data_IF_053412235384
#
_entry.id   IF_053412235384
#
_cell.length_a   1.000
_cell.length_b   1.000
_cell.length_c   1.000
_cell.angle_alpha   90.00
_cell.angle_beta   90.00
_cell.angle_gamma   90.00
#
_symmetry.space_group_name_H-M   'P 1'
#
loop_
_entity.id
_entity.type
_entity.pdbx_description
1 polymer ?
#
# COMPACT_ATOMS: atom_id res chain seq x y z
N UNK A 1 20.53 -13.59 1.44
CA UNK A 1 20.89 -13.45 3.43
C UNK A 1 21.98 -14.47 3.22
N UNK A 2 22.67 -13.48 4.18
CA UNK A 2 24.32 -14.42 3.93
C UNK A 2 24.59 -15.45 5.50
N UNK A 3 23.61 -15.23 6.26
CA UNK A 3 23.69 -15.86 7.84
C UNK A 3 22.81 -16.23 8.44
N UNK A 4 22.53 -16.87 8.96
CA UNK A 4 20.49 -17.41 10.04
C UNK A 4 21.19 -17.60 11.31
N UNK A 5 20.55 -17.09 11.87
CA UNK A 5 20.94 -17.54 13.43
C UNK A 5 19.83 -18.71 13.91
N UNK A 6 20.31 -19.18 15.07
CA UNK A 6 19.61 -20.33 15.71
C UNK A 6 17.91 -20.32 15.49
N UNK A 7 17.44 -21.50 14.95
CA UNK A 7 15.90 -21.44 15.01
C UNK A 7 15.15 -21.03 13.77
N UNK A 8 15.88 -20.01 12.85
CA UNK A 8 15.83 -19.76 11.43
C UNK A 8 15.60 -21.30 10.67
N UNK A 9 14.64 -21.26 9.88
CA UNK A 9 14.59 -21.93 8.64
C UNK A 9 15.65 -21.62 7.64
N UNK A 10 15.85 -23.20 7.40
CA UNK A 10 17.46 -23.21 6.36
C UNK A 10 17.16 -22.57 5.23
N UNK A 11 15.78 -22.78 4.77
CA UNK A 11 15.43 -22.28 3.11
C UNK A 11 16.26 -21.18 3.12
N UNK A 12 16.03 -20.17 4.09
CA UNK A 12 16.16 -18.59 4.23
C UNK A 12 17.55 -18.31 3.33
N UNK A 13 18.87 -18.92 3.70
CA UNK A 13 20.29 -19.08 3.97
C UNK A 13 20.61 -19.20 2.20
N UNK A 14 21.45 -18.08 1.95
CA UNK A 14 21.22 -17.74 0.30
C UNK A 14 20.02 -17.06 -0.37
N UNK A 15 19.05 -16.81 0.20
CA UNK A 15 18.04 -16.08 -1.05
C UNK A 15 18.35 -14.90 -0.71
N UNK A 16 17.31 -14.16 -1.82
CA UNK A 16 16.91 -12.95 -1.86
C UNK A 16 15.50 -12.65 -0.82
N UNK A 17 15.83 -11.47 -0.13
CA UNK A 17 14.60 -11.29 0.67
C UNK A 17 13.91 -9.74 0.36
N UNK A 18 12.57 -9.44 0.72
CA UNK A 18 12.84 -8.35 1.20
C UNK A 18 12.42 -7.96 2.67
N UNK A 19 12.25 -7.10 3.11
CA UNK A 19 11.89 -7.03 4.52
C UNK A 19 10.90 -6.05 4.73
N UNK A 20 9.83 -6.35 5.42
CA UNK A 20 8.51 -5.49 5.76
C UNK A 20 9.08 -4.69 6.87
N UNK A 21 9.86 -4.78 7.65
CA UNK A 21 10.17 -4.16 8.65
C UNK A 21 11.35 -4.13 9.66
N UNK A 22 11.90 -3.10 9.88
CA UNK A 22 12.97 -3.82 11.42
C UNK A 22 12.94 -1.98 12.35
N UNK A 23 11.92 -2.42 12.58
CA UNK A 23 11.32 -1.55 14.06
C UNK A 23 11.96 -1.83 15.11
N UNK A 24 11.56 -3.37 15.52
CA UNK A 24 12.02 -3.62 16.82
C UNK A 24 14.05 -3.64 17.27
N UNK A 25 13.62 -2.64 17.98
CA UNK A 25 15.27 -2.31 18.98
C UNK A 25 15.35 -4.01 19.62
N UNK A 26 16.99 -4.10 19.29
CA UNK A 26 17.27 -4.85 20.29
C UNK A 26 18.75 -4.29 20.12
N UNK A 27 20.42 -5.16 21.09
CA UNK A 27 20.97 -4.78 20.83
C UNK A 27 21.71 -5.68 20.03
N UNK A 28 21.13 -6.68 19.38
CA UNK A 28 21.68 -7.64 18.33
C UNK A 28 20.92 -7.14 16.80
N UNK A 29 20.11 -6.33 16.94
CA UNK A 29 19.04 -5.38 15.40
C UNK A 29 20.26 -4.83 14.63
N UNK A 30 20.70 -4.78 14.03
CA UNK A 30 21.27 -3.65 12.63
C UNK A 30 20.84 -3.29 11.85
N UNK A 31 20.34 -1.87 11.44
CA UNK A 31 18.92 -0.78 10.61
C UNK A 31 19.82 -1.50 9.26
N UNK A 32 18.64 -1.13 8.79
CA UNK A 32 18.60 -1.25 7.03
C UNK A 32 19.30 -0.88 6.24
N UNK A 33 19.74 0.82 6.92
CA UNK A 33 20.61 1.63 6.26
C UNK A 33 22.46 1.05 6.22
N UNK A 34 22.26 0.10 5.90
CA UNK A 34 24.34 -0.31 6.42
C UNK A 34 24.27 -1.43 5.76
N UNK A 35 25.76 -1.46 5.47
CA UNK A 35 26.05 -2.96 4.32
C UNK A 35 26.03 -4.13 4.70
N UNK A 36 25.25 -4.45 6.03
CA UNK A 36 25.07 -5.60 6.36
C UNK A 36 23.34 -4.94 7.18
N UNK A 37 22.39 -6.10 7.86
CA UNK A 37 21.63 -5.82 8.36
C UNK A 37 21.34 -6.82 8.91
N UNK A 38 20.89 -6.89 10.22
CA UNK A 38 20.53 -7.76 11.71
C UNK A 38 18.91 -7.90 11.51
N UNK A 39 17.95 -8.81 11.39
CA UNK A 39 16.81 -8.10 11.64
C UNK A 39 15.77 -9.60 11.35
N UNK A 40 15.12 -9.48 12.28
CA UNK A 40 14.15 -10.66 12.47
C UNK A 40 13.89 -12.02 11.19
N UNK A 41 14.04 -12.97 10.82
CA UNK A 41 13.26 -13.95 9.93
C UNK A 41 11.99 -13.34 9.57
N UNK A 42 11.18 -13.96 10.65
CA UNK A 42 9.64 -13.28 10.56
C UNK A 42 9.43 -11.90 10.28
N UNK A 43 10.09 -11.30 9.89
CA UNK A 43 9.85 -9.13 9.08
C UNK A 43 10.54 -9.61 7.87
N UNK A 44 10.80 -11.07 7.16
CA UNK A 44 11.64 -11.25 5.70
C UNK A 44 10.52 -12.09 4.69
N UNK A 45 10.58 -11.51 3.92
CA UNK A 45 9.65 -12.38 2.20
C UNK A 45 10.77 -12.48 1.44
N UNK A 46 10.88 -14.05 1.15
CA UNK A 46 11.43 -14.96 0.40
C UNK A 46 11.32 -14.59 -0.55
N UNK A 47 12.31 -13.94 -1.45
CA UNK A 47 11.93 -13.48 -3.40
C UNK A 47 11.92 -14.38 -4.03
N UNK A 48 11.00 -14.43 -5.16
CA UNK A 48 11.49 -16.11 -6.11
C UNK A 48 12.84 -15.29 -7.37
N UNK A 49 13.49 -16.57 -7.47
CA UNK A 49 14.76 -16.13 -7.65
C UNK A 49 14.94 -15.51 -9.83
N UNK A 50 13.42 -15.35 -9.86
CA UNK A 50 13.35 -14.40 -11.32
C UNK A 50 13.28 -12.82 -10.75
N UNK A 51 13.39 -12.31 -9.96
CA UNK A 51 13.70 -10.97 -9.80
C UNK A 51 14.47 -10.59 -8.62
N UNK A 52 14.96 -9.41 -8.30
CA UNK A 52 16.00 -8.68 -7.58
C UNK A 52 16.01 -8.28 -6.82
N UNK A 53 16.15 -8.53 -5.35
CA UNK A 53 15.74 -7.60 -4.80
C UNK A 53 15.88 -6.44 -4.05
N UNK A 54 16.86 -5.54 -4.98
CA UNK A 54 16.74 -4.02 -5.37
C UNK A 54 15.01 -3.69 -5.81
N UNK A 55 14.80 -4.69 -6.46
CA UNK A 55 13.44 -4.38 -7.17
C UNK A 55 12.51 -3.90 -5.71
N UNK A 56 12.88 -3.80 -5.03
CA UNK A 56 12.02 -4.56 -3.78
C UNK A 56 12.42 -3.27 -2.76
N UNK A 57 13.21 -2.70 -2.58
CA UNK A 57 13.86 -2.31 -1.44
C UNK A 57 12.90 -1.11 -0.54
N UNK A 58 11.77 -0.28 -1.44
CA UNK A 58 10.78 0.30 -0.60
C UNK A 58 9.35 0.01 -1.01
N UNK A 59 9.10 -1.55 -1.41
CA UNK A 59 7.92 -1.93 -1.84
C UNK A 59 6.84 -2.78 -0.57
N UNK A 60 7.64 -3.42 -0.14
CA UNK A 60 6.81 -4.66 1.08
C UNK A 60 6.17 -4.25 1.72
N UNK A 61 6.59 -2.59 2.47
CA UNK A 61 5.39 -2.11 3.17
C UNK A 61 4.22 -1.46 2.71
N UNK A 62 4.08 -1.11 1.58
CA UNK A 62 3.24 -0.70 0.60
C UNK A 62 2.06 -1.78 0.05
N UNK A 63 3.17 -2.82 -0.07
CA UNK A 63 2.14 -4.18 -0.53
C UNK A 63 1.76 -4.99 0.60
N UNK A 64 2.48 -4.80 2.14
CA UNK A 64 1.31 -5.20 3.48
C UNK A 64 0.44 -4.78 3.63
N UNK A 65 0.47 -3.20 3.76
CA UNK A 65 -0.44 -2.17 3.72
C UNK A 65 -1.79 -3.09 2.87
N UNK A 66 -1.51 -2.89 1.85
CA UNK A 66 -3.09 -3.21 1.10
C UNK A 66 -3.44 -4.68 1.31
N UNK A 67 -2.39 -5.46 1.48
CA UNK A 67 -2.47 -6.82 2.05
C UNK A 67 -3.43 -7.15 3.39
N UNK A 68 -3.05 -5.90 4.64
CA UNK A 68 -3.93 -5.71 5.89
C UNK A 68 -5.05 -5.32 5.55
N UNK A 69 -4.98 -4.27 4.79
CA UNK A 69 -6.53 -3.36 4.61
C UNK A 69 -7.49 -4.48 3.85
N UNK A 70 -7.36 -5.56 3.01
CA UNK A 70 -8.11 -6.06 2.68
C UNK A 70 -8.74 -7.23 3.13
N UNK A 71 -7.61 -8.03 4.27
CA UNK A 71 -8.12 -8.48 5.34
C UNK A 71 -8.89 -8.20 6.38
N UNK A 72 -8.85 -7.23 6.34
CA UNK A 72 -9.94 -5.96 7.40
C UNK A 72 -11.30 -5.61 7.52
N UNK A 73 -11.36 -5.15 5.81
CA UNK A 73 -12.59 -4.87 4.96
C UNK A 73 -13.30 -6.22 4.77
N UNK A 74 -12.37 -6.95 4.22
CA UNK A 74 -13.33 -8.06 4.15
C UNK A 74 -14.15 -9.07 5.54
N UNK A 75 -13.06 -8.83 6.90
CA UNK A 75 -13.52 -9.13 8.20
C UNK A 75 -14.79 -8.26 8.45
N UNK A 76 -14.69 -6.99 8.14
CA UNK A 76 -15.98 -6.18 8.24
C UNK A 76 -17.38 -6.26 7.38
N UNK A 77 -17.41 -7.00 6.39
CA UNK A 77 -18.26 -7.56 5.45
C UNK A 77 -18.45 -6.72 4.73
N UNK A 78 -17.31 -5.94 4.01
CA UNK A 78 -17.35 -5.35 2.58
C UNK A 78 -17.27 -5.43 1.44
N UNK A 79 -17.65 -5.53 0.37
CA UNK A 79 -17.73 -6.44 -0.79
C UNK A 79 -16.89 -5.85 -1.90
N UNK A 80 -16.81 -4.25 -2.06
CA UNK A 80 -15.84 -3.14 -2.73
C UNK A 80 -15.52 -2.60 -2.38
N UNK A 81 -13.97 -1.61 -2.46
CA UNK A 81 -13.38 -0.96 -1.95
C UNK A 81 -13.44 0.50 -3.33
N UNK A 82 -13.09 1.86 -2.74
CA UNK A 82 -12.81 2.62 -3.22
C UNK A 82 -11.30 3.08 -2.53
N UNK A 83 -10.42 3.39 -3.60
CA UNK A 83 -8.88 3.81 -3.35
C UNK A 83 -8.32 4.86 -3.86
N UNK A 84 -8.32 5.77 -2.90
CA UNK A 84 -7.51 7.49 -3.42
C UNK A 84 -5.84 7.14 -3.22
N UNK A 85 -5.53 8.27 -4.31
CA UNK A 85 -4.40 7.90 -4.46
C UNK A 85 -3.71 6.62 -5.65
N UNK A 86 -5.21 5.98 -6.16
CA UNK A 86 -5.00 4.74 -7.24
C UNK A 86 -3.60 4.80 -7.62
N UNK A 87 -2.78 5.38 -8.09
CA UNK A 87 -1.62 5.09 -9.06
C UNK A 87 -0.40 5.16 -8.05
N UNK A 88 -0.67 5.88 -6.48
CA UNK A 88 0.58 5.41 -5.71
C UNK A 88 1.25 3.56 -5.57
N UNK A 89 2.05 3.25 -5.29
CA UNK A 89 2.79 1.83 -4.63
C UNK A 89 1.41 1.17 -4.20
N UNK A 90 0.63 2.08 -2.75
CA UNK A 90 0.12 1.10 -2.10
C UNK A 90 -1.54 0.98 -2.84
N UNK A 91 -1.82 2.43 -3.47
CA UNK A 91 -3.06 2.03 -4.44
C UNK A 91 -2.86 0.65 -5.38
N UNK A 92 -1.95 0.70 -5.95
CA UNK A 92 -1.48 0.03 -7.15
C UNK A 92 -1.45 -1.14 -6.93
N UNK A 93 -0.98 -1.63 -5.50
CA UNK A 93 -0.57 -2.73 -5.18
C UNK A 93 -2.11 -3.39 -4.32
N UNK A 94 -3.08 -1.95 -4.14
CA UNK A 94 -3.97 -3.26 -3.44
C UNK A 94 -5.21 -3.12 -4.69
N UNK A 95 -5.14 -2.40 -5.70
CA UNK A 95 -5.70 -2.88 -6.99
C UNK A 95 -5.86 -4.09 -7.30
N UNK A 96 -4.34 -4.32 -7.12
CA UNK A 96 -3.75 -6.00 -7.79
C UNK A 96 -3.91 -7.03 -7.05
N UNK A 97 -3.72 -6.74 -5.52
CA UNK A 97 -4.37 -7.81 -4.65
C UNK A 97 -5.86 -7.92 -4.44
N UNK A 98 -6.91 -7.18 -4.95
CA UNK A 98 -8.01 -7.26 -4.68
C UNK A 98 -8.93 -8.12 -6.07
N UNK A 99 -7.90 -7.61 -7.15
CA UNK A 99 -8.40 -8.55 -8.18
C UNK A 99 -8.31 -9.61 -8.18
N UNK A 100 -6.90 -10.08 -7.81
CA UNK A 100 -7.03 -11.79 -7.08
C UNK A 100 -7.62 -11.96 -6.43
N UNK A 101 -8.01 -11.73 -5.72
CA UNK A 101 -9.27 -11.63 -4.48
C UNK A 101 -10.57 -12.03 -5.29
N UNK A 102 -10.62 -11.02 -6.47
CA UNK A 102 -12.09 -11.05 -7.02
C UNK A 102 -13.20 -10.26 -6.34
N UNK A 103 -11.97 -8.97 -5.75
CA UNK A 103 -13.05 -8.10 -4.90
C UNK A 103 -12.80 -6.64 -6.24
N UNK A 104 -14.14 -6.21 -6.23
CA UNK A 104 -14.02 -4.80 -6.56
C UNK A 104 -12.86 -3.69 -6.41
N UNK A 105 -12.50 -3.32 -6.89
CA UNK A 105 -11.80 -2.09 -6.56
C UNK A 105 -12.20 -0.85 -7.40
N UNK A 106 -12.26 0.46 -6.90
CA UNK A 106 -12.28 1.71 -7.49
C UNK A 106 -11.25 2.78 -7.46
N UNK A 107 -9.89 2.79 -8.65
CA UNK A 107 -8.75 3.51 -8.56
C UNK A 107 -9.00 4.88 -8.60
N UNK A 108 -9.07 6.15 -7.37
CA UNK A 108 -9.61 6.94 -7.44
C UNK A 108 -8.15 7.96 -8.19
N UNK A 109 -7.42 8.69 -9.25
CA UNK A 109 -6.46 9.49 -9.45
C UNK A 109 -6.34 10.99 -9.46
N UNK A 110 -5.54 11.66 -9.32
CA UNK A 110 -6.19 12.85 -9.47
C UNK A 110 -5.81 13.28 -10.68
N UNK A 111 -5.62 12.77 -11.72
CA UNK A 111 -5.23 13.25 -13.05
C UNK A 111 -6.03 12.18 -14.69
N UNK A 112 -6.63 12.15 -15.29
CA UNK A 112 -7.20 11.73 -16.55
C UNK A 112 -6.28 10.83 -16.92
N UNK A 113 -4.69 11.61 -17.34
CA UNK A 113 -3.59 10.54 -17.84
C UNK A 113 -3.12 9.95 -16.84
N UNK A 114 -3.46 9.86 -15.56
CA UNK A 114 -3.46 9.11 -14.58
C UNK A 114 -4.40 7.33 -14.60
N UNK A 115 -5.53 8.35 -15.24
CA UNK A 115 -6.94 7.00 -15.10
C UNK A 115 -6.56 6.75 -16.49
N UNK A 116 -5.93 6.99 -17.48
CA UNK A 116 -5.52 6.15 -18.60
C UNK A 116 -4.68 5.49 -18.38
N UNK A 117 -3.31 5.94 -17.79
CA UNK A 117 -1.92 5.02 -17.68
C UNK A 117 -2.66 3.50 -16.69
N UNK A 118 -3.56 3.71 -16.21
CA UNK A 118 -4.00 2.45 -15.34
C UNK A 118 -5.27 1.86 -16.11
N UNK A 119 -5.81 2.10 -16.70
CA UNK A 119 -6.88 1.65 -17.64
C UNK A 119 -5.56 1.15 -18.75
N UNK A 120 -4.74 1.22 -19.06
CA UNK A 120 -3.99 0.49 -20.28
C UNK A 120 -3.15 -0.90 -19.24
N UNK A 121 -2.97 -0.62 -18.43
CA UNK A 121 -2.36 -1.58 -17.71
C UNK A 121 -3.33 -2.78 -17.15
N UNK A 122 -4.49 -2.31 -17.61
CA UNK A 122 -5.49 -3.54 -17.14
C UNK A 122 -6.32 -3.29 -15.64
N UNK A 123 -6.59 -2.36 -15.14
CA UNK A 123 -7.55 -1.57 -13.97
C UNK A 123 -8.49 -1.19 -14.56
N UNK A 124 -9.71 -2.14 -14.20
CA UNK A 124 -10.64 -2.11 -15.08
C UNK A 124 -11.99 -1.14 -14.34
N UNK A 125 -11.45 -0.42 -13.29
CA UNK A 125 -12.60 0.63 -12.72
C UNK A 125 -11.43 1.56 -12.03
N UNK A 126 -11.64 2.95 -12.90
CA UNK A 126 -10.61 4.11 -12.57
C UNK A 126 -11.18 5.42 -12.82
N UNK A 127 -11.26 5.98 -12.16
CA UNK A 127 -12.20 7.66 -11.77
C UNK A 127 -11.29 8.41 -11.38
N UNK A 128 -10.81 9.58 -12.31
CA UNK A 128 -10.28 10.91 -12.27
C UNK A 128 -10.83 11.83 -11.50
N UNK A 129 -10.35 12.28 -10.28
CA UNK A 129 -10.60 13.05 -9.60
C UNK A 129 -11.15 14.96 -10.48
N UNK A 130 -12.03 15.65 -9.92
CA UNK A 130 -12.22 16.69 -10.69
C UNK A 130 -14.29 17.30 -10.51
N UNK A 131 -14.21 17.34 -11.78
CA UNK A 131 -15.59 18.24 -11.99
C UNK A 131 -16.17 16.94 -12.57
N UNK A 132 -17.88 16.28 -12.03
CA UNK A 132 -18.47 14.85 -11.97
C UNK A 132 -17.42 14.33 -11.35
N UNK A 133 -16.52 14.43 -10.71
CA UNK A 133 -16.56 13.13 -9.77
C UNK A 133 -17.74 12.43 -8.97
N UNK A 134 -18.63 13.22 -8.50
CA UNK A 134 -19.80 12.39 -7.61
C UNK A 134 -20.74 11.81 -8.64
N UNK A 135 -21.43 12.30 -9.60
CA UNK A 135 -21.51 11.65 -10.73
C UNK A 135 -21.22 10.39 -11.42
N UNK A 136 -20.03 10.34 -11.60
CA UNK A 136 -18.89 9.22 -11.96
C UNK A 136 -18.80 7.97 -10.92
N UNK A 137 -18.75 8.45 -9.79
CA UNK A 137 -18.22 7.48 -8.59
C UNK A 137 -19.56 7.20 -7.98
N UNK A 138 -20.52 7.70 -7.59
CA UNK A 138 -21.49 7.28 -7.09
C UNK A 138 -22.60 5.69 -7.98
N UNK A 139 -22.86 5.94 -8.97
CA UNK A 139 -23.57 4.55 -9.72
C UNK A 139 -22.44 3.74 -9.51
N UNK A 140 -21.27 3.99 -10.04
CA UNK A 140 -20.11 2.76 -9.81
C UNK A 140 -19.69 2.34 -8.89
N UNK A 141 -19.77 2.89 -7.43
CA UNK A 141 -19.60 2.59 -5.98
C UNK A 141 -20.67 1.74 -5.97
N UNK A 142 -21.93 2.32 -6.20
CA UNK A 142 -22.92 1.34 -5.72
C UNK A 142 -23.51 0.35 -6.76
N UNK A 143 -23.31 0.04 -8.12
CA UNK A 143 -23.18 -1.14 -8.68
C UNK A 143 -22.02 -2.17 -7.90
N UNK A 144 -20.67 -2.00 -7.83
CA UNK A 144 -19.79 -2.56 -7.05
C UNK A 144 -19.61 -3.23 -5.52
N UNK A 145 -20.33 -2.22 -4.96
CA UNK A 145 -21.27 -2.80 -3.53
C UNK A 145 -19.68 -2.21 -2.91
N UNK A 146 -19.16 -0.88 -3.59
CA UNK A 146 -17.50 -0.64 -3.23
C UNK A 146 -18.56 0.59 -1.42
N UNK A 147 -18.39 -0.07 -0.35
CA UNK A 147 -19.04 0.58 0.73
C UNK A 147 -17.32 0.65 1.60
N UNK A 148 -16.39 0.35 1.42
CA UNK A 148 -15.10 0.65 2.30
C UNK A 148 -14.43 1.98 1.14
N UNK A 149 -13.57 2.60 1.85
CA UNK A 149 -13.03 3.72 1.66
C UNK A 149 -11.79 3.67 2.01
N UNK A 150 -10.26 3.17 1.19
CA UNK A 150 -8.96 3.45 1.52
C UNK A 150 -8.61 4.62 1.15
N UNK A 151 -8.07 5.81 2.14
CA UNK A 151 -7.95 6.90 1.83
C UNK A 151 -6.47 7.40 2.24
N UNK A 152 -5.60 7.62 1.65
CA UNK A 152 -4.88 8.36 1.40
C UNK A 152 -4.11 9.85 1.00
N UNK A 153 -5.12 10.47 0.41
CA UNK A 153 -5.41 11.80 0.29
C UNK A 153 -5.69 12.92 1.77
N UNK A 154 -7.33 12.53 2.12
CA UNK A 154 -7.73 13.28 3.04
C UNK A 154 -8.34 14.53 1.95
N UNK A 155 -7.94 15.58 3.14
CA UNK A 155 -8.48 17.38 2.80
C UNK A 155 -9.69 17.16 1.39
N UNK A 156 -9.18 18.12 0.45
CA UNK A 156 -10.08 18.67 -0.19
C UNK A 156 -10.89 17.24 -0.96
N UNK A 157 -10.06 16.21 -1.60
CA UNK A 157 -10.92 15.13 -2.42
C UNK A 157 -11.40 14.07 -1.52
N UNK A 158 -10.92 13.80 -0.47
CA UNK A 158 -11.67 13.10 0.79
C UNK A 158 -13.03 13.61 0.89
N UNK A 159 -13.18 14.85 1.06
CA UNK A 159 -14.37 15.83 1.44
C UNK A 159 -15.34 15.64 0.23
N UNK A 160 -15.12 15.89 -0.96
CA UNK A 160 -15.61 15.71 -2.45
C UNK A 160 -16.05 14.39 -2.80
N UNK A 161 -15.96 13.37 -2.30
CA UNK A 161 -16.03 12.05 -2.49
C UNK A 161 -17.25 11.41 -1.29
N UNK A 162 -17.45 12.26 -0.40
CA UNK A 162 -18.14 11.59 0.07
C UNK A 162 -19.83 11.83 0.30
N UNK A 163 -20.01 12.72 -0.72
CA UNK A 163 -21.83 12.12 -1.56
C UNK A 163 -21.85 11.15 -2.23
N UNK A 164 -20.62 11.14 -3.09
CA UNK A 164 -20.92 9.89 -3.78
C UNK A 164 -20.72 8.10 -3.12
N UNK A 165 -20.93 8.40 -1.94
CA UNK A 165 -20.36 7.01 -1.54
C UNK A 165 -21.40 6.28 -1.37
N UNK A 166 -21.95 5.18 -0.89
CA UNK A 166 -23.10 4.42 -0.28
C UNK A 166 -23.69 4.10 0.60
N UNK A 167 -24.43 3.79 1.13
CA UNK A 167 -24.96 3.81 2.47
C UNK A 167 -24.00 2.96 3.28
N UNK A 168 -23.86 3.04 4.65
CA UNK A 168 -23.56 1.74 5.15
C UNK A 168 -21.50 1.85 5.28
N UNK A 169 -21.14 2.95 4.33
CA UNK A 169 -19.76 3.21 3.77
C UNK A 169 -18.45 3.49 4.93
N UNK A 170 -17.57 2.96 5.41
CA UNK A 170 -16.52 3.21 6.29
C UNK A 170 -15.41 4.00 5.59
N UNK A 171 -15.15 4.96 5.94
CA UNK A 171 -14.07 5.50 5.34
C UNK A 171 -12.85 5.44 6.30
N UNK A 172 -11.46 5.01 5.70
CA UNK A 172 -10.26 4.20 6.30
C UNK A 172 -9.45 5.43 5.85
N UNK A 173 -9.36 6.44 7.36
CA UNK A 173 -7.98 7.28 6.94
C UNK A 173 -6.72 6.57 6.98
N UNK A 174 -5.62 6.53 5.95
CA UNK A 174 -4.71 5.94 6.42
C UNK A 174 -2.96 6.74 6.04
N UNK A 175 -3.52 8.08 5.14
CA UNK A 175 -3.00 8.88 4.92
C UNK A 175 -3.49 10.41 4.95
N UNK A 176 -2.31 11.69 4.54
CA UNK A 176 -3.07 12.58 4.32
C UNK A 176 -1.94 13.62 3.85
N UNK A 177 -1.89 13.14 2.15
CA UNK A 177 -0.96 13.67 0.76
C UNK A 177 -1.24 15.01 1.23
N UNK A 178 -2.90 15.21 1.20
CA UNK A 178 -3.56 16.61 1.19
C UNK A 178 -3.06 17.47 2.30
N UNK A 179 -2.36 18.98 2.75
CA UNK A 179 -2.19 19.15 4.20
C UNK A 179 -2.65 19.91 4.16
N UNK A 180 -3.27 20.81 2.54
CA UNK A 180 -3.87 22.20 2.57
C UNK A 180 -5.26 22.56 2.96
N UNK A 181 -6.10 21.61 3.02
CA UNK A 181 -7.54 21.55 3.37
C UNK A 181 -7.92 20.27 4.71
N UNK A 182 -8.68 21.08 5.25
CA UNK A 182 -9.05 20.15 5.96
C UNK A 182 -10.43 19.20 5.59
N UNK A 183 -10.41 17.57 6.08
CA UNK A 183 -11.51 16.75 6.05
C UNK A 183 -12.73 17.38 6.07
N UNK A 184 -13.81 17.02 5.64
CA UNK A 184 -15.01 17.80 6.09
C UNK A 184 -16.01 16.97 5.29
N UNK A 185 -17.06 16.44 6.24
CA UNK A 185 -18.19 15.74 6.32
C UNK A 185 -19.35 16.57 6.46
N UNK A 186 -20.31 16.58 6.02
CA UNK A 186 -21.84 17.77 5.99
C UNK A 186 -22.61 16.37 7.00
N UNK A 187 -23.31 17.07 8.38
CA UNK A 187 -23.50 16.02 9.27
C UNK A 187 -24.88 15.49 8.59
N UNK A 188 -25.56 16.09 7.68
CA UNK A 188 -26.82 15.47 7.03
C UNK A 188 -26.42 14.24 6.25
N UNK A 189 -25.21 14.46 5.86
CA UNK A 189 -24.72 12.97 4.90
C UNK A 189 -24.22 11.92 5.55
N UNK A 190 -23.46 12.07 6.55
CA UNK A 190 -23.15 11.41 7.84
C UNK A 190 -24.20 10.84 8.56
N UNK A 191 -25.34 11.21 8.78
CA UNK A 191 -26.24 10.85 9.62
C UNK A 191 -27.30 9.94 8.76
N UNK A 192 -27.34 10.25 7.18
CA UNK A 192 -28.67 10.19 6.42
C UNK A 192 -27.65 8.88 5.67
N UNK A 193 -26.61 8.32 5.54
CA UNK A 193 -25.85 7.69 4.79
C UNK A 193 -25.20 6.56 5.86
N UNK A 194 -25.66 6.77 6.94
CA UNK A 194 -24.80 6.11 7.85
C UNK A 194 -23.33 5.86 7.53
N UNK A 195 -22.60 7.14 7.94
CA UNK A 195 -20.95 6.62 7.44
C UNK A 195 -20.30 6.44 8.93
N UNK A 196 -19.23 5.51 8.36
CA UNK A 196 -18.41 5.59 9.51
C UNK A 196 -17.21 6.04 9.19
N UNK A 197 -16.67 6.74 10.10
CA UNK A 197 -14.52 7.24 9.90
C UNK A 197 -14.07 6.64 11.33
N UNK A 198 -13.05 6.02 10.74
CA UNK A 198 -11.65 5.76 11.47
C UNK A 198 -10.76 5.39 10.60
N UNK A 199 -9.83 5.69 11.56
CA UNK A 199 -7.95 5.33 11.00
C UNK A 199 -7.65 4.18 11.19
N UNK A 200 -6.94 3.92 10.22
CA UNK A 200 -6.54 2.44 9.51
C UNK A 200 -5.06 2.84 9.73
N UNK A 201 -3.62 2.26 10.50
CA UNK A 201 -2.59 1.46 10.45
C UNK A 201 -2.47 0.13 10.22
N UNK A 202 -1.69 -0.05 9.05
CA UNK A 202 -1.07 -1.59 9.11
C UNK A 202 0.01 -2.31 10.41
N UNK A 203 0.49 -1.50 11.03
CA UNK A 203 0.88 -1.68 11.95
C UNK A 203 0.49 -1.96 13.70
N UNK A 204 -0.93 -1.68 13.33
CA UNK A 204 -2.08 -2.07 14.49
C UNK A 204 -2.76 -3.17 13.89
N UNK A 205 -3.24 -3.59 12.28
CA UNK A 205 -3.95 -4.42 11.76
C UNK A 205 -3.82 -5.65 12.02
N UNK A 206 -4.69 -6.86 13.17
CA UNK A 206 -4.63 -7.79 13.88
C UNK A 206 -3.89 -8.49 12.34
N UNK A 207 -3.46 -8.41 11.40
CA UNK A 207 -2.79 -9.11 10.29
C UNK A 207 -1.28 -8.75 10.19
N UNK A 208 -1.02 -7.74 11.30
CA UNK A 208 0.36 -7.14 11.46
C UNK A 208 1.08 -7.44 12.85
N UNK A 209 0.08 -7.34 14.18
CA UNK A 209 0.48 -7.43 15.50
C UNK A 209 0.61 -8.73 15.58
N UNK A 210 -0.44 -9.73 15.11
CA UNK A 210 -0.01 -11.00 15.35
C UNK A 210 0.67 -12.19 14.38
N UNK A 211 1.91 -12.41 15.45
CA UNK A 211 2.89 -13.33 14.40
C UNK A 211 2.47 -14.16 13.14
N UNK A 212 1.67 -14.84 14.48
CA UNK A 212 0.88 -16.24 13.13
C UNK A 212 -0.20 -15.37 11.72
N UNK A 213 -0.47 -14.53 12.04
CA UNK A 213 -1.26 -13.69 10.84
C UNK A 213 -0.32 -13.00 10.01
N UNK A 214 1.00 -12.33 10.61
CA UNK A 214 1.77 -11.94 9.90
C UNK A 214 2.60 -12.83 8.84
N UNK A 215 3.20 -14.07 9.81
CA UNK A 215 3.80 -15.08 9.38
C UNK A 215 2.73 -15.48 7.68
N UNK A 216 1.30 -16.16 8.00
CA UNK A 216 0.71 -15.97 7.19
C UNK A 216 0.28 -15.28 5.85
N UNK A 217 0.70 -13.96 6.14
CA UNK A 217 0.43 -12.72 5.07
C UNK A 217 1.66 -13.01 4.26
N UNK A 218 3.24 -13.14 4.95
CA UNK A 218 4.40 -12.74 4.30
C UNK A 218 4.03 -14.17 3.08
N UNK A 219 3.52 -15.28 3.70
CA UNK A 219 4.18 -16.26 3.05
C UNK A 219 2.44 -16.17 1.40
N UNK A 220 1.51 -15.66 1.86
CA UNK A 220 0.43 -15.45 0.66
C UNK A 220 1.48 -14.66 -0.43
N UNK A 221 1.93 -13.27 0.27
CA UNK A 221 2.46 -12.34 -0.43
C UNK A 221 3.74 -13.26 -1.49
N UNK A 222 4.83 -13.99 -0.77
CA UNK A 222 5.38 -14.88 -1.66
C UNK A 222 5.66 -15.33 -2.94
N UNK A 223 3.64 -16.32 -2.96
CA UNK A 223 3.16 -16.53 -4.36
C UNK A 223 2.77 -15.07 -5.53
N UNK A 224 2.61 -14.01 -5.03
CA UNK A 224 2.60 -13.15 -6.24
C UNK A 224 3.27 -12.06 -6.11
N UNK A 225 4.19 -11.91 -5.36
CA UNK A 225 5.35 -10.56 -5.29
C UNK A 225 6.18 -10.61 -6.49
N UNK A 226 6.30 -11.50 -7.75
CA UNK A 226 7.04 -11.05 -8.62
C UNK A 226 6.43 -10.74 -9.37
N UNK A 227 4.77 -10.66 -9.39
CA UNK A 227 4.03 -9.58 -10.27
C UNK A 227 4.86 -7.62 -10.20
N UNK A 228 5.47 -7.25 -11.82
CA UNK A 228 5.94 -6.21 -11.84
C UNK A 228 5.30 -4.98 -10.95
N UNK A 229 3.45 -5.42 -10.81
CA UNK A 229 3.11 -4.38 -10.02
C UNK A 229 3.38 -3.97 -9.04
N UNK A 230 4.09 -4.59 -8.25
CA UNK A 230 4.30 -4.59 -6.53
C UNK A 230 5.93 -4.27 -6.51
N UNK A 231 6.87 -4.19 -8.18
CA UNK A 231 8.08 -3.38 -7.84
C UNK A 231 8.18 -1.93 -7.04
N UNK A 232 9.49 -1.55 -6.62
CA UNK A 232 9.26 -0.38 -6.76
C UNK A 232 9.82 0.65 -7.79
N UNK A 233 9.14 1.37 -7.94
CA UNK A 233 9.55 2.43 -8.83
C UNK A 233 11.05 3.12 -8.70
N UNK A 234 12.04 2.34 -9.43
CA UNK A 234 13.53 3.04 -8.58
C UNK A 234 13.49 4.69 -9.84
N UNK A 235 13.81 5.30 -9.00
CA UNK A 235 15.02 6.45 -9.20
C UNK A 235 16.43 6.69 -8.85
N UNK A 236 17.08 7.70 -8.73
CA UNK A 236 18.45 7.53 -8.84
C UNK A 236 19.11 6.85 -8.01
N UNK A 237 19.82 5.82 -7.82
CA UNK A 237 21.06 5.42 -7.04
C UNK A 237 22.36 5.90 -6.35
N UNK A 238 22.27 6.10 -5.30
CA UNK A 238 23.28 6.81 -4.50
C UNK A 238 24.46 6.11 -3.08
N UNK A 239 25.49 6.21 -2.98
CA UNK A 239 25.77 5.36 -2.13
C UNK A 239 25.39 5.57 -0.60
N UNK A 240 25.83 5.04 0.27
CA UNK A 240 24.93 5.98 1.69
C UNK A 240 26.18 7.19 2.36
N UNK A 241 27.04 7.52 1.54
CA UNK A 241 27.79 8.73 2.40
C UNK A 241 26.87 9.88 1.30
N UNK A 242 26.05 9.44 0.39
CA UNK A 242 25.15 10.44 -0.26
C UNK A 242 23.81 10.65 0.09
N UNK A 243 23.55 9.97 1.47
CA UNK A 243 22.61 10.10 1.53
C UNK A 243 21.37 11.36 2.20
N UNK A 244 22.13 12.55 2.31
CA UNK A 244 21.86 13.87 2.32
C UNK A 244 20.95 14.07 0.93
N UNK A 245 22.11 13.52 -0.23
CA UNK A 245 21.56 13.66 -1.65
C UNK A 245 20.44 13.12 -2.00
N UNK A 246 20.42 12.24 -1.29
CA UNK A 246 18.91 11.39 -2.02
C UNK A 246 17.83 11.53 -1.54
N UNK A 247 18.06 12.11 0.28
CA UNK A 247 16.62 12.58 0.75
C UNK A 247 16.31 13.94 0.18
N UNK A 248 16.89 15.13 -0.61
CA UNK A 248 16.59 16.20 -1.20
C UNK A 248 16.20 16.01 -2.50
N UNK A 249 16.74 14.49 -2.92
CA UNK A 249 15.77 14.52 -4.40
C UNK A 249 14.33 14.26 -4.75
N UNK A 250 13.82 15.38 -5.12
CA UNK A 250 12.83 15.72 -5.59
C UNK A 250 12.05 14.45 -6.71
N UNK A 251 11.79 13.15 -6.37
CA UNK A 251 11.88 12.12 -7.78
C UNK A 251 10.54 12.17 -8.22
N UNK A 252 10.73 12.64 -9.72
CA UNK A 252 9.50 12.46 -10.62
C UNK A 252 9.06 11.31 -10.81
N UNK A 253 7.42 11.74 -10.78
CA UNK A 253 6.56 10.42 -11.02
C UNK A 253 6.45 9.23 -9.88
N UNK A 254 5.95 9.76 -8.72
CA UNK A 254 6.80 8.64 -7.70
C UNK A 254 8.08 7.86 -7.66
N UNK A 255 9.24 7.80 -8.35
CA UNK A 255 10.01 7.04 -8.41
C UNK A 255 10.81 6.91 -6.78
N UNK A 256 11.36 6.15 -6.46
CA UNK A 256 11.91 6.47 -5.09
C UNK A 256 13.74 6.33 -5.88
N UNK A 257 14.74 7.52 -4.65
CA UNK A 257 15.58 7.54 -4.69
C UNK A 257 16.21 6.21 -3.62
N UNK A 258 17.57 5.87 -4.04
CA UNK A 258 17.53 4.32 -3.44
C UNK A 258 18.99 4.50 -3.09
N UNK A 259 18.97 4.21 -1.93
CA UNK A 259 20.58 3.72 -1.22
C UNK A 259 21.29 2.14 -1.65
N UNK A 260 22.24 2.58 -2.29
CA UNK A 260 23.36 0.59 -2.47
C UNK A 260 24.22 1.13 -2.06
N UNK A 261 24.10 -0.30 -0.94
CA UNK A 261 25.19 -0.87 -0.14
C UNK A 261 26.38 -1.16 -1.20
N UNK A 262 27.75 -0.72 -1.44
CA UNK A 262 29.12 -1.15 -1.71
C UNK A 262 28.97 -2.27 -2.13
N UNK A 263 29.07 -2.91 -3.29
CA UNK A 263 29.06 -4.67 -3.59
C UNK A 263 30.66 -5.31 -2.95
#
# INVERSE_FOLDING_TARGET
>A
MHAIGAGVPADYLGRQVAIYRSLTRSAETIGLWSEQAQVPWTSCLILPQTVRARDYCGSLVNVMTAHAFLEEIVAAGHRGVIVTAGNSATGRALGALARARKLPAILLVRHAEAAEALRREGEPHVVAAGEGLVDTLAPLAETLGATAVFDGVGGALASALVPALPMHSTLYAYGFLDRAAPFSIPTSLLMMKDLTLRRFSNFESATVREPQRLAAALRALEAVIGDPVFRTRLGEAFAYEHVEQAMALEAPEGRKAILLARA
#
